data_IF_163979429041
#
_entry.id   IF_163979429041
#
_cell.length_a   1.000
_cell.length_b   1.000
_cell.length_c   1.000
_cell.angle_alpha   90.00
_cell.angle_beta   90.00
_cell.angle_gamma   90.00
#
_symmetry.space_group_name_H-M   'P 1'
#
loop_
_entity.id
_entity.type
_entity.pdbx_description
1 polymer ?
#
# COMPACT_ATOMS: atom_id res chain seq x y z
N UNK A 1 9.60 -1.35 15.91
CA UNK A 1 9.57 0.32 16.33
C UNK A 1 9.67 0.95 14.90
N UNK A 2 8.66 1.72 14.23
CA UNK A 2 8.55 2.93 13.43
C UNK A 2 9.53 3.95 13.84
N UNK A 3 10.44 3.81 13.61
CA UNK A 3 11.49 5.10 13.45
C UNK A 3 10.38 6.09 12.91
N UNK A 4 10.17 7.23 14.01
CA UNK A 4 9.35 8.33 13.12
C UNK A 4 10.09 9.08 12.22
N UNK A 5 9.68 9.45 11.00
CA UNK A 5 9.87 9.41 9.69
C UNK A 5 8.65 11.43 9.23
N UNK A 6 9.57 12.32 9.22
CA UNK A 6 9.12 13.58 8.56
C UNK A 6 8.94 13.78 7.11
N UNK A 7 8.41 14.15 6.21
CA UNK A 7 8.32 13.90 5.35
C UNK A 7 8.16 15.29 4.78
N UNK A 8 9.06 16.06 3.51
CA UNK A 8 9.15 17.17 3.38
C UNK A 8 8.60 17.62 1.87
N UNK A 9 8.64 18.29 1.40
CA UNK A 9 8.44 18.38 -0.05
C UNK A 9 8.78 19.99 -0.16
N UNK A 10 8.72 20.61 -1.68
CA UNK A 10 8.84 22.10 -1.96
C UNK A 10 7.37 22.79 -2.49
N UNK A 11 7.36 24.05 -2.85
CA UNK A 11 6.15 24.76 -3.66
C UNK A 11 6.47 24.45 -5.02
N UNK A 12 7.76 24.37 -5.97
CA UNK A 12 7.69 24.40 -6.86
C UNK A 12 7.58 22.63 -7.65
N UNK A 13 7.70 21.47 -6.82
CA UNK A 13 8.16 20.24 -6.77
C UNK A 13 7.04 19.42 -6.25
N UNK A 14 6.20 19.78 -5.87
CA UNK A 14 4.93 19.07 -5.55
C UNK A 14 4.28 18.85 -6.00
N UNK A 15 4.19 19.28 -7.60
CA UNK A 15 3.71 18.89 -8.56
C UNK A 15 4.13 17.70 -9.18
N UNK A 16 5.73 17.75 -9.26
CA UNK A 16 6.35 16.58 -9.50
C UNK A 16 6.42 15.42 -8.56
N UNK A 17 5.72 15.51 -7.69
CA UNK A 17 5.63 14.47 -6.77
C UNK A 17 7.42 14.37 -6.37
N UNK A 18 7.89 15.17 -5.23
CA UNK A 18 9.15 15.08 -5.13
C UNK A 18 8.69 14.85 -3.69
N UNK A 19 9.64 13.97 -2.66
CA UNK A 19 9.48 13.83 -1.51
C UNK A 19 10.77 14.03 -0.84
N UNK A 20 10.94 14.36 0.25
CA UNK A 20 12.12 14.00 1.29
C UNK A 20 12.17 13.29 2.53
N UNK A 21 11.72 12.18 2.95
CA UNK A 21 12.05 11.27 4.12
C UNK A 21 12.98 11.64 5.07
N UNK A 22 12.80 12.20 6.52
CA UNK A 22 13.83 12.59 6.99
C UNK A 22 13.67 11.63 8.55
N UNK A 23 14.71 10.93 9.24
CA UNK A 23 14.50 10.41 10.38
C UNK A 23 14.19 11.58 11.68
N UNK A 24 12.63 11.83 12.15
CA UNK A 24 12.88 13.10 12.77
C UNK A 24 11.27 12.83 13.23
N UNK A 25 10.53 13.05 14.83
CA UNK A 25 9.64 12.93 15.45
C UNK A 25 8.71 14.05 15.06
N UNK A 26 8.83 15.79 14.68
CA UNK A 26 8.52 17.04 14.83
C UNK A 26 9.08 17.62 13.61
N UNK A 27 8.37 18.33 13.18
CA UNK A 27 9.19 19.88 12.14
C UNK A 27 9.91 20.66 13.16
N UNK A 28 11.20 20.57 12.75
CA UNK A 28 12.36 21.56 13.60
C UNK A 28 13.08 21.90 12.70
N UNK A 29 14.18 22.86 12.85
CA UNK A 29 15.06 23.34 12.40
C UNK A 29 16.16 22.48 11.85
N UNK A 30 16.20 21.84 13.23
CA UNK A 30 17.60 20.58 12.18
C UNK A 30 17.10 19.46 11.46
N UNK A 31 15.50 19.46 11.48
CA UNK A 31 14.94 18.18 10.23
C UNK A 31 14.68 18.77 8.69
N UNK A 32 14.59 19.87 9.27
CA UNK A 32 14.21 20.67 7.92
C UNK A 32 16.11 21.14 7.41
N UNK A 33 17.49 21.19 8.22
CA UNK A 33 18.43 21.01 7.29
C UNK A 33 19.00 19.97 7.05
N UNK A 34 18.62 18.86 7.33
CA UNK A 34 18.86 17.65 6.93
C UNK A 34 17.77 17.19 5.67
N UNK A 35 16.85 17.63 5.73
CA UNK A 35 15.96 17.95 4.15
C UNK A 35 16.90 18.06 3.09
N UNK A 36 17.53 19.64 3.65
CA UNK A 36 17.96 20.20 2.18
C UNK A 36 19.37 19.43 2.43
N UNK A 37 20.12 18.90 3.18
CA UNK A 37 20.98 17.97 2.81
C UNK A 37 21.10 16.68 1.89
N UNK A 38 19.64 16.47 1.95
CA UNK A 38 19.17 14.99 1.62
C UNK A 38 18.91 15.57 0.08
N UNK A 39 18.54 16.90 -0.09
CA UNK A 39 17.93 17.42 -1.92
C UNK A 39 19.36 17.69 -2.15
N UNK A 40 19.57 18.30 -1.48
CA UNK A 40 21.69 18.77 -2.35
C UNK A 40 22.34 17.36 -2.40
N UNK A 41 22.43 16.08 -1.55
CA UNK A 41 22.57 14.62 -1.67
C UNK A 41 21.98 14.16 -3.19
N UNK A 42 20.99 14.61 -3.13
CA UNK A 42 20.26 13.67 -5.01
C UNK A 42 20.80 14.70 -6.08
N UNK A 43 20.25 16.38 -6.25
CA UNK A 43 21.41 17.26 -6.92
C UNK A 43 22.46 16.61 -7.40
N UNK A 44 23.36 16.07 -6.43
CA UNK A 44 25.01 15.64 -6.52
C UNK A 44 25.04 14.42 -7.19
N UNK A 45 23.44 13.69 -7.01
CA UNK A 45 23.47 12.21 -7.50
C UNK A 45 23.47 11.86 -9.12
N UNK A 46 24.31 11.46 -10.04
CA UNK A 46 24.15 11.95 -11.40
C UNK A 46 22.79 10.53 -12.13
N UNK A 47 22.65 10.17 -10.95
CA UNK A 47 21.69 8.97 -11.34
C UNK A 47 19.98 9.30 -11.28
N UNK A 48 20.09 9.97 -9.95
CA UNK A 48 18.56 10.22 -9.60
C UNK A 48 17.89 12.15 -10.33
N UNK A 49 16.96 11.40 -11.69
CA UNK A 49 16.59 12.22 -12.26
C UNK A 49 15.00 13.43 -11.74
N UNK A 50 15.04 13.19 -10.38
CA UNK A 50 14.01 14.01 -10.00
C UNK A 50 14.20 15.04 -9.63
N UNK A 51 15.34 15.81 -9.52
CA UNK A 51 16.04 17.42 -9.00
C UNK A 51 17.04 17.37 -9.66
N UNK A 52 17.29 18.70 -10.53
CA UNK A 52 18.47 19.18 -10.95
C UNK A 52 18.59 20.61 -10.57
N UNK A 53 20.11 21.00 -10.74
CA UNK A 53 20.26 22.16 -10.56
C UNK A 53 18.83 23.37 -10.57
N UNK A 54 18.90 23.39 -12.13
CA UNK A 54 17.73 24.30 -12.77
C UNK A 54 16.33 23.85 -11.62
N UNK A 55 16.00 22.82 -11.16
CA UNK A 55 14.78 22.36 -9.98
C UNK A 55 14.69 23.55 -9.03
N UNK A 56 15.73 24.38 -8.63
CA UNK A 56 15.37 25.70 -7.23
C UNK A 56 16.34 27.04 -8.26
N UNK A 57 16.53 27.55 -9.02
CA UNK A 57 16.19 28.88 -9.77
C UNK A 57 16.78 29.72 -8.62
N UNK A 58 15.94 30.18 -7.78
CA UNK A 58 15.79 31.14 -6.78
C UNK A 58 16.90 30.22 -5.45
N UNK A 59 17.03 29.57 -5.10
CA UNK A 59 18.21 29.17 -4.35
C UNK A 59 16.98 28.02 -3.02
N UNK A 60 17.04 27.21 -2.51
CA UNK A 60 16.44 26.37 -1.43
C UNK A 60 16.51 26.83 -0.28
N UNK A 61 15.41 27.16 0.90
CA UNK A 61 15.26 27.67 2.13
C UNK A 61 15.21 26.73 3.08
N UNK A 62 15.29 26.65 4.28
CA UNK A 62 14.59 25.97 5.10
C UNK A 62 12.83 26.36 5.51
N UNK A 63 12.70 27.44 4.94
CA UNK A 63 11.40 27.57 4.93
C UNK A 63 10.63 27.46 3.70
N UNK A 64 11.28 27.36 2.85
CA UNK A 64 10.22 26.99 0.92
C UNK A 64 9.93 25.27 1.80
N UNK A 65 10.67 24.72 2.52
CA UNK A 65 9.95 23.30 2.83
C UNK A 65 8.84 22.87 3.61
N UNK A 66 8.17 22.43 3.23
CA UNK A 66 6.39 22.29 3.59
C UNK A 66 6.28 20.54 3.74
N UNK A 67 6.38 20.89 4.99
CA UNK A 67 6.11 19.59 5.94
C UNK A 67 4.68 18.93 5.06
N UNK A 68 4.69 17.27 4.49
CA UNK A 68 3.92 16.53 4.29
C UNK A 68 3.04 15.77 5.76
N UNK A 69 2.38 16.14 6.11
CA UNK A 69 1.57 15.86 7.02
C UNK A 69 1.38 14.22 6.16
N UNK A 70 2.03 12.49 6.96
CA UNK A 70 1.44 11.72 6.30
C UNK A 70 0.42 11.64 5.94
N UNK A 71 -0.17 11.49 4.58
CA UNK A 71 -1.37 11.18 4.61
C UNK A 71 -1.74 9.94 5.16
N UNK A 72 -2.64 10.01 6.35
CA UNK A 72 -3.39 8.59 6.77
C UNK A 72 -3.27 8.02 5.88
N UNK A 73 -2.82 6.88 5.65
CA UNK A 73 -2.72 5.44 4.81
C UNK A 73 -4.52 4.82 5.19
N UNK A 74 -5.20 6.04 4.61
CA UNK A 74 -6.45 5.05 4.81
C UNK A 74 -6.70 4.24 3.53
N UNK A 75 -6.44 2.85 4.21
CA UNK A 75 -6.47 1.39 4.02
C UNK A 75 -7.24 1.37 2.77
N UNK A 76 -6.51 1.34 1.34
CA UNK A 76 -6.73 0.80 0.31
C UNK A 76 -6.21 -0.63 0.72
N UNK A 77 -5.29 -0.96 1.55
CA UNK A 77 -5.57 -2.40 1.96
C UNK A 77 -6.68 -2.82 2.35
N UNK A 78 -8.03 -2.59 2.96
CA UNK A 78 -8.84 -2.73 3.15
C UNK A 78 -10.04 -3.34 2.38
N UNK A 79 -9.53 -2.54 1.06
CA UNK A 79 -10.77 -3.34 -0.36
C UNK A 79 -10.23 -4.47 -1.00
N UNK A 80 -8.47 -4.53 -1.06
CA UNK A 80 -7.78 -5.16 -1.80
C UNK A 80 -8.09 -6.83 -0.95
N UNK A 81 -8.39 -6.67 0.81
CA UNK A 81 -8.27 -7.74 1.24
C UNK A 81 -9.69 -8.32 1.15
N UNK A 82 -11.18 -6.95 0.79
CA UNK A 82 -12.47 -7.36 1.05
C UNK A 82 -12.39 -8.55 -0.50
N UNK A 83 -11.87 -8.08 -1.45
CA UNK A 83 -12.14 -8.46 -2.80
C UNK A 83 -11.30 -10.09 -2.72
N UNK A 84 -10.28 -9.80 -2.17
CA UNK A 84 -9.50 -11.56 -1.72
C UNK A 84 -10.15 -12.75 -1.33
N UNK A 85 -10.96 -11.65 0.35
CA UNK A 85 -11.65 -12.56 0.73
C UNK A 85 -13.03 -12.99 -0.06
N UNK A 86 -13.54 -12.74 -0.72
CA UNK A 86 -14.82 -12.46 -1.64
C UNK A 86 -14.69 -13.80 -2.43
N UNK A 87 -13.57 -13.78 -3.46
CA UNK A 87 -13.29 -14.59 -4.14
C UNK A 87 -12.39 -15.61 -3.68
N UNK A 88 -12.25 -15.82 -2.69
CA UNK A 88 -11.92 -17.03 -1.23
C UNK A 88 -12.81 -17.83 -1.23
N UNK A 89 -14.34 -17.29 -0.82
CA UNK A 89 -15.73 -17.60 -0.24
C UNK A 89 -16.34 -18.07 -1.75
N UNK A 90 -16.16 -17.52 -2.87
CA UNK A 90 -16.43 -18.17 -4.18
C UNK A 90 -15.98 -19.19 -4.65
N UNK A 91 -14.76 -19.46 -4.23
CA UNK A 91 -13.62 -20.91 -4.44
C UNK A 91 -14.46 -21.94 -3.20
N UNK A 92 -14.78 -21.78 -2.05
CA UNK A 92 -15.27 -22.53 -1.38
C UNK A 92 -16.24 -23.03 -1.35
N UNK A 93 -17.49 -22.41 -1.94
CA UNK A 93 -18.85 -22.26 -2.62
C UNK A 93 -18.42 -23.44 -3.45
N UNK A 94 -18.26 -23.09 -4.67
CA UNK A 94 -17.54 -23.81 -5.72
C UNK A 94 -17.47 -25.78 -5.27
N UNK A 95 -16.61 -25.80 -4.70
CA UNK A 95 -16.24 -26.94 -3.96
C UNK A 95 -16.98 -27.36 -3.18
N UNK A 96 -18.00 -26.74 -2.43
CA UNK A 96 -19.18 -27.10 -1.71
C UNK A 96 -20.27 -28.03 -2.67
N UNK A 97 -20.52 -26.86 -3.83
CA UNK A 97 -21.03 -27.43 -4.93
C UNK A 97 -20.48 -29.05 -5.48
N UNK A 98 -19.54 -29.16 -5.72
CA UNK A 98 -19.20 -30.65 -6.22
C UNK A 98 -19.15 -31.48 -5.44
N UNK A 99 -18.82 -31.15 -3.96
CA UNK A 99 -18.59 -32.27 -3.19
C UNK A 99 -20.92 -32.65 -2.56
N UNK A 100 -21.31 -31.63 -2.65
CA UNK A 100 -22.68 -31.92 -2.92
C UNK A 100 -23.40 -32.85 -3.91
N UNK A 101 -22.64 -32.55 -4.80
CA UNK A 101 -22.97 -33.30 -5.99
C UNK A 101 -22.36 -34.64 -6.01
N UNK A 102 -21.61 -35.09 -5.98
CA UNK A 102 -21.34 -35.94 -5.51
C UNK A 102 -22.00 -36.85 -4.27
N UNK A 103 -22.11 -36.64 -3.22
CA UNK A 103 -22.44 -36.70 -2.72
C UNK A 103 -23.72 -37.67 -2.62
N UNK A 104 -24.92 -36.33 -3.40
CA UNK A 104 -26.38 -36.95 -4.11
C UNK A 104 -25.95 -38.32 -5.08
N UNK A 105 -24.93 -38.48 -5.73
CA UNK A 105 -24.72 -39.42 -6.89
C UNK A 105 -24.59 -40.48 -5.85
N UNK A 106 -23.74 -40.40 -4.53
CA UNK A 106 -24.01 -42.14 -4.17
C UNK A 106 -24.81 -42.05 -2.95
N UNK A 107 -25.53 -41.32 -2.37
CA UNK A 107 -26.74 -41.36 -1.42
C UNK A 107 -27.88 -42.12 -2.87
N UNK A 108 -27.80 -41.64 -4.22
CA UNK A 108 -28.88 -42.08 -5.27
C UNK A 108 -28.49 -43.57 -5.46
N UNK A 109 -27.40 -44.18 -5.53
CA UNK A 109 -26.82 -45.85 -5.58
C UNK A 109 -27.15 -46.33 -4.36
N UNK A 110 -27.33 -45.89 -3.09
CA UNK A 110 -27.55 -46.21 -2.43
C UNK A 110 -29.25 -46.75 -1.71
N UNK A 111 -29.91 -45.66 -2.40
CA UNK A 111 -31.55 -45.78 -2.41
C UNK A 111 -32.10 -47.21 -2.69
N UNK A 112 -32.17 -47.96 -3.89
CA UNK A 112 -32.48 -48.82 -4.15
C UNK A 112 -32.12 -50.09 -2.86
N UNK A 113 -30.88 -50.13 -2.56
CA UNK A 113 -30.77 -50.92 -0.99
C UNK A 113 -31.10 -50.61 -0.27
N UNK A 114 -31.68 -49.37 0.41
CA UNK A 114 -32.43 -49.44 1.58
C UNK A 114 -34.18 -49.52 0.86
N UNK A 115 -34.05 -49.07 -0.22
CA UNK A 115 -35.44 -49.54 -0.43
C UNK A 115 -35.84 -51.27 -0.38
N UNK A 116 -35.14 -51.92 -1.08
CA UNK A 116 -34.87 -53.23 -0.96
C UNK A 116 -34.90 -54.08 0.85
N UNK A 117 -34.65 -53.10 1.93
CA UNK A 117 -34.40 -53.61 3.26
C UNK A 117 -35.39 -53.28 4.24
N UNK A 118 -36.56 -52.50 3.36
CA UNK A 118 -37.71 -51.90 4.15
C UNK A 118 -38.95 -52.59 3.40
N UNK A 119 -38.87 -53.23 2.47
CA UNK A 119 -40.17 -53.96 2.15
C UNK A 119 -40.42 -55.17 2.04
#
# INVERSE_FOLDING_TARGET
>A
MSKATVQYTTKDLKELGFFVEVPGRTDNAKNRAKALEEIQRRMEDSEDTTVNEDSFADGLSAEDLILVEPLATDSKDGEEAEIIQSVKAIASLASLRVNLEQAYQQAVELRPVIEALFS
#
